data_IF_422500937310
#
_entry.id   IF_422500937310
#
_cell.length_a   1.000
_cell.length_b   1.000
_cell.length_c   1.000
_cell.angle_alpha   90.00
_cell.angle_beta   90.00
_cell.angle_gamma   90.00
#
_symmetry.space_group_name_H-M   'P 1'
#
loop_
_entity.id
_entity.type
_entity.pdbx_description
1 polymer ?
#
# COMPACT_ATOMS: atom_id res chain seq x y z
N UNK A 1 19.97 22.00 8.43
CA UNK A 1 18.83 21.39 9.22
C UNK A 1 18.65 19.92 8.24
N UNK A 2 18.79 18.96 8.75
CA UNK A 2 18.69 17.49 7.56
C UNK A 2 16.97 17.54 7.67
N UNK A 3 16.64 18.09 6.68
CA UNK A 3 15.16 17.18 6.25
C UNK A 3 14.74 15.96 5.68
N UNK A 4 15.56 14.57 5.65
CA UNK A 4 15.26 14.12 5.29
C UNK A 4 15.32 12.93 6.42
N UNK A 5 16.19 13.29 7.11
CA UNK A 5 15.97 12.59 8.48
C UNK A 5 14.92 12.36 9.14
N UNK A 6 14.05 13.98 9.89
CA UNK A 6 13.05 14.13 9.95
C UNK A 6 11.50 13.35 9.50
N UNK A 7 11.66 13.40 8.69
CA UNK A 7 10.86 12.79 7.36
C UNK A 7 10.74 11.15 7.44
N UNK A 8 11.79 10.44 7.42
CA UNK A 8 12.13 9.42 7.80
C UNK A 8 11.85 8.40 9.33
N UNK A 9 11.91 9.62 10.22
CA UNK A 9 11.87 9.54 11.74
C UNK A 9 9.94 9.53 11.60
N UNK A 10 9.26 10.47 10.66
CA UNK A 10 8.06 10.62 10.84
C UNK A 10 6.88 9.31 10.18
N UNK A 11 7.98 8.96 9.44
CA UNK A 11 6.88 7.57 8.68
C UNK A 11 7.32 6.23 9.45
N UNK A 12 8.11 6.60 10.62
CA UNK A 12 8.74 5.25 10.85
C UNK A 12 7.42 4.35 11.89
N UNK A 13 6.26 4.73 12.16
CA UNK A 13 5.18 3.91 12.57
C UNK A 13 4.34 3.59 12.01
N UNK A 14 4.32 3.82 10.65
CA UNK A 14 3.60 3.19 9.52
C UNK A 14 3.40 1.99 9.68
N UNK A 15 4.41 1.20 9.61
CA UNK A 15 4.76 -0.33 9.74
C UNK A 15 3.92 -1.05 10.85
N UNK A 16 3.69 -0.42 11.63
CA UNK A 16 3.00 -0.69 12.84
C UNK A 16 1.38 -0.38 12.93
N UNK A 17 1.04 -0.51 11.42
CA UNK A 17 -0.37 0.20 11.35
C UNK A 17 -0.86 -1.36 10.28
N UNK A 18 0.02 -1.60 9.76
CA UNK A 18 -0.38 -2.43 8.46
C UNK A 18 0.43 -3.84 9.04
N UNK A 19 -0.59 -5.58 8.38
CA UNK A 19 -0.03 -6.61 9.11
C UNK A 19 0.68 -7.20 7.36
N UNK A 20 0.85 -6.81 6.24
CA UNK A 20 1.63 -6.53 5.09
C UNK A 20 3.13 -6.08 5.23
N UNK A 21 3.84 -7.02 4.50
CA UNK A 21 5.17 -6.81 4.46
C UNK A 21 4.85 -4.95 4.17
N UNK A 22 6.20 -4.46 4.26
CA UNK A 22 6.34 -2.97 3.79
C UNK A 22 7.62 -2.44 4.24
N UNK A 23 7.79 -1.42 2.43
CA UNK A 23 9.17 -1.08 2.25
C UNK A 23 8.68 0.68 2.02
N UNK A 24 8.89 1.15 2.93
CA UNK A 24 9.61 3.25 2.81
C UNK A 24 10.19 3.93 2.32
N UNK A 25 10.41 4.26 0.97
CA UNK A 25 11.56 5.18 0.79
C UNK A 25 11.23 6.43 0.39
N UNK A 26 11.57 7.38 0.80
CA UNK A 26 10.97 9.24 0.76
C UNK A 26 9.58 9.17 0.66
N UNK A 27 9.00 9.49 0.02
CA UNK A 27 7.65 9.68 -0.16
C UNK A 27 7.14 8.27 -0.70
N UNK A 28 7.72 7.39 -1.02
CA UNK A 28 6.72 6.40 -2.22
C UNK A 28 6.79 5.04 -0.76
N UNK A 29 6.09 4.58 -0.23
CA UNK A 29 5.49 3.13 -0.13
C UNK A 29 5.13 2.38 -0.65
N UNK A 30 5.81 1.36 -0.47
CA UNK A 30 5.12 -0.11 -1.44
C UNK A 30 4.91 -1.50 -0.29
N UNK A 31 3.36 -2.03 -0.31
CA UNK A 31 3.02 -2.92 0.50
C UNK A 31 3.04 -4.08 -0.60
N UNK A 32 3.34 -5.41 -0.09
CA UNK A 32 3.34 -6.54 -0.60
C UNK A 32 2.95 -7.61 -0.01
N UNK A 33 1.86 -8.77 0.04
CA UNK A 33 1.84 -9.88 0.94
C UNK A 33 1.42 -10.98 -0.28
N UNK A 34 1.88 -12.30 -0.49
CA UNK A 34 1.45 -13.30 -0.97
C UNK A 34 0.13 -13.67 -0.98
N UNK A 35 -1.26 -13.71 -1.81
CA UNK A 35 -2.06 -13.81 -2.12
C UNK A 35 -2.36 -15.75 -2.55
N UNK A 36 -3.04 -15.58 -1.94
CA UNK A 36 -3.16 -17.32 -2.11
C UNK A 36 -5.26 -17.87 -1.71
N UNK A 37 -5.78 -16.67 -1.28
CA UNK A 37 -7.08 -16.45 -0.97
C UNK A 37 -8.06 -15.24 -1.12
N UNK A 38 -8.96 -14.97 -1.38
CA UNK A 38 -9.94 -14.05 -1.13
C UNK A 38 -9.92 -13.90 -0.03
N UNK A 39 -9.72 -14.41 1.38
CA UNK A 39 -9.41 -13.58 2.33
C UNK A 39 -7.96 -12.68 2.48
N UNK A 40 -6.60 -13.71 2.42
CA UNK A 40 -5.90 -12.87 2.24
C UNK A 40 -6.12 -11.58 1.08
N UNK A 41 -6.36 -11.66 -0.03
CA UNK A 41 -6.96 -10.62 -0.41
C UNK A 41 -7.50 -9.35 -0.08
N UNK A 42 -8.51 -9.46 0.48
CA UNK A 42 -9.31 -8.89 1.73
C UNK A 42 -8.64 -8.15 2.93
N UNK A 43 -7.60 -8.96 3.91
CA UNK A 43 -6.57 -8.54 4.52
C UNK A 43 -5.44 -7.62 4.09
N UNK A 44 -5.49 -7.62 2.45
CA UNK A 44 -4.17 -6.82 1.81
C UNK A 44 -5.56 -5.14 1.86
N UNK A 45 -6.62 -5.46 1.39
CA UNK A 45 -7.45 -4.17 1.33
C UNK A 45 -7.51 -3.31 2.53
N UNK A 46 -7.68 -3.99 3.63
CA UNK A 46 -7.94 -3.77 5.23
C UNK A 46 -6.52 -3.25 5.59
N UNK A 47 -5.21 -3.59 4.92
CA UNK A 47 -4.10 -2.77 5.30
C UNK A 47 -4.13 -1.43 4.67
N UNK A 48 -4.63 -1.58 3.27
CA UNK A 48 -4.69 -0.26 2.25
C UNK A 48 -5.55 0.77 3.08
N UNK A 49 -6.62 0.29 3.40
CA UNK A 49 -7.70 1.67 3.94
C UNK A 49 -6.31 1.21 5.83
N UNK A 50 -5.70 0.80 6.14
CA UNK A 50 -5.31 1.35 7.14
C UNK A 50 -3.96 2.41 6.81
N UNK A 51 -3.44 2.26 5.55
CA UNK A 51 -2.56 2.99 5.39
C UNK A 51 -2.53 4.32 5.35
N UNK A 52 -4.51 4.62 4.27
CA UNK A 52 -5.05 5.69 4.11
C UNK A 52 -5.37 6.63 5.05
N UNK A 53 -6.05 5.62 6.11
CA UNK A 53 -6.53 6.55 7.78
C UNK A 53 -5.10 7.16 8.42
N UNK A 54 -4.18 6.10 8.37
CA UNK A 54 -2.70 6.69 8.99
C UNK A 54 -2.32 8.50 8.10
N UNK A 55 -2.48 8.20 7.23
CA UNK A 55 -1.86 9.03 6.38
C UNK A 55 -3.17 10.64 6.36
N UNK A 56 -3.89 10.22 6.69
CA UNK A 56 -4.99 11.32 7.03
C UNK A 56 -4.50 11.31 8.39
N UNK A 57 -4.67 10.86 9.08
CA UNK A 57 -4.47 11.21 10.69
C UNK A 57 -3.43 12.01 10.78
N UNK A 58 -2.22 11.92 9.83
CA UNK A 58 -0.78 12.51 10.16
C UNK A 58 -0.92 13.94 9.03
N UNK A 59 -2.03 14.41 8.66
CA UNK A 59 -1.83 15.39 7.94
C UNK A 59 -1.50 15.47 6.59
N UNK A 60 -1.17 13.87 5.80
CA UNK A 60 -0.67 13.73 4.51
C UNK A 60 -1.74 13.15 3.52
N UNK A 61 -1.75 13.52 2.28
CA UNK A 61 -2.36 13.49 1.31
C UNK A 61 -2.23 11.96 0.19
N UNK A 62 -2.67 10.91 0.04
CA UNK A 62 -2.26 10.08 -0.84
C UNK A 62 -2.64 10.46 -1.68
N UNK A 63 -1.74 10.64 -2.91
CA UNK A 63 -1.94 10.78 -4.20
C UNK A 63 -2.60 9.24 -4.88
N UNK A 64 -3.88 9.30 -4.70
CA UNK A 64 -4.73 7.34 -4.89
C UNK A 64 -3.93 7.27 -6.73
N UNK A 65 -4.29 8.36 -7.76
CA UNK A 65 -4.33 8.35 -8.70
C UNK A 65 -2.93 8.15 -9.28
N UNK A 66 -1.87 7.91 -8.61
CA UNK A 66 -0.42 7.38 -9.03
C UNK A 66 -0.30 6.06 -7.95
N UNK A 67 -1.30 5.58 -7.15
CA UNK A 67 -0.91 4.23 -6.76
C UNK A 67 -1.28 2.80 -7.60
N UNK A 68 -0.84 2.04 -7.71
CA UNK A 68 -1.10 1.09 -8.56
C UNK A 68 -0.63 -0.29 -7.88
N UNK A 69 -1.23 -1.51 -8.72
CA UNK A 69 -1.24 -2.76 -7.66
C UNK A 69 -0.35 -3.91 -8.75
N UNK A 70 0.63 -4.52 -8.41
CA UNK A 70 1.24 -5.43 -9.31
C UNK A 70 1.25 -6.69 -9.05
N UNK A 71 0.84 -7.74 -9.68
CA UNK A 71 0.37 -9.09 -9.50
C UNK A 71 1.65 -9.52 -10.09
N UNK A 72 2.75 -10.04 -8.90
CA UNK A 72 3.57 -10.97 -9.27
C UNK A 72 3.43 -12.50 -8.83
N UNK A 73 3.29 -13.18 -10.28
CA UNK A 73 3.03 -14.49 -10.57
C UNK A 73 3.30 -15.28 -11.42
N UNK A 74 3.63 -16.78 -11.43
CA UNK A 74 4.28 -17.47 -12.21
C UNK A 74 3.14 -18.40 -12.63
N UNK A 75 1.72 -18.57 -12.05
CA UNK A 75 0.42 -18.94 -12.70
C UNK A 75 0.04 -18.15 -13.65
N UNK A 76 -0.48 -18.79 -14.69
CA UNK A 76 -1.48 -18.39 -15.89
C UNK A 76 -3.04 -17.95 -15.59
N UNK A 77 -3.11 -17.85 -14.27
CA UNK A 77 -4.50 -17.70 -14.01
C UNK A 77 -4.12 -16.65 -12.12
N UNK A 78 -3.73 -15.45 -12.71
CA UNK A 78 -3.65 -14.98 -11.42
C UNK A 78 -5.21 -14.37 -10.75
N UNK A 79 -5.39 -14.59 -9.48
CA UNK A 79 -6.44 -14.06 -8.84
C UNK A 79 -6.37 -12.59 -8.51
N UNK A 80 -6.57 -12.16 -9.88
CA UNK A 80 -7.10 -10.29 -10.11
C UNK A 80 -8.46 -9.62 -9.21
N UNK A 81 -7.64 -9.17 -8.05
CA UNK A 81 -8.64 -8.32 -7.49
C UNK A 81 -8.70 -6.85 -7.23
N UNK A 82 -9.67 -6.56 -7.44
CA UNK A 82 -9.53 -4.96 -7.73
C UNK A 82 -9.68 -4.56 -6.02
N UNK A 83 -8.48 -3.81 -5.94
CA UNK A 83 -8.31 -2.76 -4.62
C UNK A 83 -8.58 -1.10 -4.83
N UNK A 84 -9.14 -0.84 -3.84
CA UNK A 84 -9.57 0.25 -3.66
C UNK A 84 -8.33 1.36 -2.43
N UNK A 85 -8.06 2.38 -2.30
CA UNK A 85 -8.13 3.24 -1.81
C UNK A 85 -8.39 4.89 -1.59
N UNK A 86 -8.76 5.37 -0.40
CA UNK A 86 -9.77 6.60 -0.33
C UNK A 86 -10.66 6.54 -1.52
N UNK A 87 -11.31 5.79 -1.50
CA UNK A 87 -12.70 5.23 -2.69
C UNK A 87 -12.40 5.52 -4.34
N UNK A 88 -11.14 5.26 -4.28
CA UNK A 88 -10.72 5.01 -6.16
C UNK A 88 -10.54 3.81 -6.33
N UNK A 89 -10.28 3.07 -7.25
CA UNK A 89 -10.00 2.07 -8.00
C UNK A 89 -8.50 2.18 -8.12
N UNK A 90 -7.59 1.11 -7.90
CA UNK A 90 -6.11 1.27 -8.46
C UNK A 90 -6.13 0.39 -9.53
N UNK A 91 -5.50 1.34 -10.67
CA UNK A 91 -5.27 0.79 -11.46
C UNK A 91 -3.99 -0.50 -11.50
N UNK A 92 -4.11 -1.69 -12.47
CA UNK A 92 -2.82 -2.71 -12.53
C UNK A 92 -2.11 -2.31 -13.73
N UNK A 93 -0.86 -2.53 -12.77
CA UNK A 93 0.58 -2.19 -13.77
C UNK A 93 0.75 -3.27 -14.64
N UNK A 94 0.51 -3.88 -16.05
CA UNK A 94 0.57 -4.42 -16.71
C UNK A 94 2.08 -4.85 -17.29
N UNK A 95 2.71 -5.50 -17.02
CA UNK A 95 4.02 -6.28 -17.32
C UNK A 95 3.96 -6.81 -18.60
#
# INVERSE_FOLDING_TARGET
MNRPLLFTIYVADLPAAVKAQIAQYADDVTLWKQIGSAEDAGELQDDLDAVFAWCASNGMELNAAKCQVMDVTRAKNALHTPYTVGGAVLEYNDT
#
